data_IF_903301016155
#
_entry.id   IF_903301016155
#
_cell.length_a   1.000
_cell.length_b   1.000
_cell.length_c   1.000
_cell.angle_alpha   90.00
_cell.angle_beta   90.00
_cell.angle_gamma   90.00
#
_symmetry.space_group_name_H-M   'P 1'
#
loop_
_entity.id
_entity.type
_entity.pdbx_description
1 polymer ?
#
# COMPACT_ATOMS: atom_id res chain seq x y z
N UNK A 1 12.17 7.56 14.59
CA UNK A 1 12.09 7.27 16.14
C UNK A 1 12.28 6.23 16.46
N UNK A 2 12.91 5.83 17.42
CA UNK A 2 13.50 4.35 17.65
C UNK A 2 12.20 3.41 18.14
N UNK A 3 12.34 1.72 18.22
CA UNK A 3 11.36 1.34 18.50
C UNK A 3 11.24 1.74 20.15
N UNK A 4 11.60 1.77 21.19
CA UNK A 4 11.49 2.37 22.34
C UNK A 4 10.58 3.23 22.79
N UNK A 5 11.22 4.63 21.90
CA UNK A 5 10.46 5.81 21.76
C UNK A 5 9.17 5.20 21.60
N UNK A 6 9.01 4.90 20.31
CA UNK A 6 7.45 4.54 20.13
C UNK A 6 6.65 3.89 20.83
N UNK A 7 7.53 2.81 21.50
CA UNK A 7 6.26 2.04 22.85
C UNK A 7 6.47 2.71 23.94
N UNK A 8 6.76 3.66 24.08
CA UNK A 8 6.62 4.88 25.13
C UNK A 8 5.06 5.52 24.90
N UNK A 9 4.54 5.60 23.38
CA UNK A 9 3.24 5.87 23.04
C UNK A 9 1.87 5.15 23.67
N UNK A 10 1.04 5.46 24.39
CA UNK A 10 -0.03 4.21 24.27
C UNK A 10 -0.23 3.90 23.11
N UNK A 11 -1.05 2.81 22.94
CA UNK A 11 -1.66 2.07 21.53
C UNK A 11 -2.82 2.81 21.32
N UNK A 12 -2.93 2.56 19.97
CA UNK A 12 -4.27 3.29 19.41
C UNK A 12 -4.98 2.17 19.10
N UNK A 13 -4.77 1.25 18.51
CA UNK A 13 -5.70 0.14 17.66
C UNK A 13 -4.84 -1.28 18.11
N UNK A 14 -3.59 -1.21 18.22
CA UNK A 14 -2.43 -2.55 18.28
C UNK A 14 -2.40 -2.92 19.59
N UNK A 15 -2.58 -4.08 19.81
CA UNK A 15 -2.00 -4.43 21.29
C UNK A 15 -0.51 -4.75 21.28
N UNK A 16 -0.05 -4.31 22.46
CA UNK A 16 1.39 -3.86 22.93
C UNK A 16 2.18 -5.11 22.17
N UNK A 17 1.84 -6.39 22.44
CA UNK A 17 2.49 -7.32 22.01
C UNK A 17 2.73 -7.31 20.25
N UNK A 18 1.55 -6.90 19.47
CA UNK A 18 1.60 -7.09 18.40
C UNK A 18 3.02 -6.06 18.07
N UNK A 19 2.71 -5.04 18.41
CA UNK A 19 3.77 -3.60 18.28
C UNK A 19 5.04 -4.08 18.52
N UNK A 20 5.49 -4.96 19.59
CA UNK A 20 6.61 -5.38 20.14
C UNK A 20 7.10 -6.57 19.11
N UNK A 21 6.36 -7.38 18.72
CA UNK A 21 5.91 -8.26 17.19
C UNK A 21 6.93 -7.44 15.89
N UNK A 22 6.29 -6.75 15.69
CA UNK A 22 6.49 -5.86 14.70
C UNK A 22 7.80 -5.59 14.46
N UNK A 23 8.59 -5.45 15.65
CA UNK A 23 9.90 -4.85 15.78
C UNK A 23 10.91 -6.13 16.03
N UNK A 24 10.71 -7.46 16.73
CA UNK A 24 11.17 -8.55 16.37
C UNK A 24 11.18 -9.01 14.93
N UNK A 25 10.13 -9.21 14.61
CA UNK A 25 10.17 -9.89 13.32
C UNK A 25 10.18 -8.89 12.08
N UNK A 26 10.11 -7.75 12.03
CA UNK A 26 9.77 -6.87 10.53
C UNK A 26 8.85 -6.71 10.35
N UNK A 27 8.20 -7.52 10.48
CA UNK A 27 6.51 -7.69 9.61
C UNK A 27 4.99 -7.74 10.81
N UNK A 28 3.76 -7.40 11.09
CA UNK A 28 2.93 -7.97 11.43
C UNK A 28 1.85 -8.16 10.02
N UNK A 29 0.86 -9.19 10.60
CA UNK A 29 -0.74 -9.03 10.25
C UNK A 29 -1.52 -9.33 11.48
N UNK A 30 -2.49 -8.44 10.84
CA UNK A 30 -3.61 -8.14 11.60
C UNK A 30 -4.98 -8.60 10.74
N UNK A 31 -5.40 -9.61 10.86
CA UNK A 31 -7.12 -10.78 9.99
C UNK A 31 -7.61 -9.28 10.41
N UNK A 32 -8.37 -9.40 9.19
CA UNK A 32 -9.58 -8.50 9.30
C UNK A 32 -9.55 -7.30 9.26
N UNK A 33 -8.63 -6.72 9.53
CA UNK A 33 -8.45 -4.95 10.22
C UNK A 33 -9.12 -4.23 9.24
N UNK A 34 -8.75 -4.10 7.72
CA UNK A 34 -9.59 -3.39 7.04
C UNK A 34 -11.37 -3.98 6.74
N UNK A 35 -12.13 -3.34 7.27
CA UNK A 35 -13.83 -3.27 7.29
C UNK A 35 -14.60 -3.48 5.55
N UNK A 36 -15.42 -4.49 5.65
CA UNK A 36 -15.97 -4.67 4.06
C UNK A 36 -16.56 -3.54 3.37
N UNK A 37 -17.02 -2.84 4.22
CA UNK A 37 -17.39 -1.65 3.61
C UNK A 37 -15.80 -0.25 2.84
N UNK A 38 -15.13 -0.58 3.33
CA UNK A 38 -13.70 -0.05 2.96
C UNK A 38 -13.39 -1.02 1.75
N UNK A 39 -13.33 -2.34 2.00
CA UNK A 39 -13.15 -3.05 0.87
C UNK A 39 -13.55 -2.75 0.10
N UNK A 40 -15.09 -2.92 -0.42
CA UNK A 40 -15.95 -2.70 -1.27
C UNK A 40 -15.69 -1.85 -1.89
N UNK A 41 -15.27 -0.33 -1.63
CA UNK A 41 -15.04 0.98 -2.45
C UNK A 41 -13.40 0.72 -2.80
N UNK A 42 -12.88 0.36 -2.00
CA UNK A 42 -11.14 0.06 -3.25
C UNK A 42 -11.43 -1.15 -4.16
N UNK A 43 -12.52 -1.85 -4.12
CA UNK A 43 -12.70 -2.96 -5.65
C UNK A 43 -13.11 -2.03 -6.37
N UNK A 44 -14.42 -1.58 -6.21
CA UNK A 44 -14.77 -0.37 -7.08
C UNK A 44 -13.61 -0.32 -7.37
N UNK A 45 -13.02 0.71 -7.12
CA UNK A 45 -11.89 1.88 -7.89
C UNK A 45 -10.83 0.61 -8.91
N UNK A 46 -10.63 -0.57 -8.06
CA UNK A 46 -10.00 -1.60 -8.98
C UNK A 46 -10.71 -1.80 -10.68
N UNK A 47 -12.14 -1.72 -9.95
CA UNK A 47 -12.63 -2.26 -11.09
C UNK A 47 -12.31 -1.28 -12.14
N UNK A 48 -12.76 -0.19 -11.74
CA UNK A 48 -13.23 1.37 -12.37
C UNK A 48 -11.31 1.25 -13.35
N UNK A 49 -10.60 1.32 -12.32
CA UNK A 49 -9.14 1.33 -13.32
C UNK A 49 -8.68 0.68 -14.43
N UNK A 50 -9.39 -1.19 -14.53
CA UNK A 50 -9.48 -2.12 -14.94
C UNK A 50 -10.13 -1.48 -16.42
N UNK A 51 -11.36 -0.95 -16.09
CA UNK A 51 -11.94 -0.49 -17.87
C UNK A 51 -11.58 0.59 -18.35
N UNK A 52 -11.03 1.51 -17.23
CA UNK A 52 -9.95 3.10 -17.70
C UNK A 52 -8.95 2.42 -18.97
N UNK A 53 -8.23 1.28 -18.18
CA UNK A 53 -6.93 0.83 -19.12
C UNK A 53 -7.27 -0.06 -20.45
N UNK A 54 -8.62 -0.04 -20.62
CA UNK A 54 -9.03 -0.49 -21.95
C UNK A 54 -8.43 0.63 -23.05
N UNK A 55 -8.45 1.28 -22.62
CA UNK A 55 -8.67 2.65 -23.97
C UNK A 55 -7.01 2.63 -24.63
N UNK A 56 -5.93 2.24 -23.08
CA UNK A 56 -4.64 2.70 -23.53
C UNK A 56 -4.45 1.49 -24.29
N UNK A 57 -3.27 1.86 -24.52
CA UNK A 57 -2.58 1.18 -25.85
C UNK A 57 -0.81 0.60 -25.25
N UNK A 58 -0.50 1.67 -24.55
CA UNK A 58 0.92 2.00 -24.24
C UNK A 58 1.16 2.50 -22.63
N UNK A 59 1.73 1.95 -21.66
CA UNK A 59 2.06 2.39 -20.54
C UNK A 59 2.19 3.73 -20.56
N UNK A 60 1.63 4.78 -19.79
CA UNK A 60 2.16 6.11 -19.27
C UNK A 60 2.44 6.62 -18.12
N UNK A 61 2.77 7.71 -17.49
CA UNK A 61 2.93 8.11 -15.78
C UNK A 61 1.94 7.56 -14.61
N UNK A 62 0.79 6.64 -15.29
CA UNK A 62 -0.05 6.64 -14.32
C UNK A 62 -0.66 5.05 -13.95
N UNK A 63 -0.28 4.44 -15.72
CA UNK A 63 -0.32 3.04 -16.14
C UNK A 63 0.77 2.52 -15.99
N UNK A 64 1.19 1.43 -15.73
CA UNK A 64 2.29 0.96 -16.21
C UNK A 64 1.61 -0.97 -16.89
N UNK A 65 1.73 -0.52 -18.06
CA UNK A 65 0.61 -2.08 -18.85
C UNK A 65 1.96 -3.25 -19.17
N UNK A 66 1.46 -4.36 -19.55
CA UNK A 66 1.97 -5.55 -19.86
C UNK A 66 2.43 -5.34 -21.14
N UNK A 67 3.34 -5.78 -21.80
CA UNK A 67 3.41 -6.14 -23.32
C UNK A 67 2.27 -7.06 -24.19
N UNK A 68 1.70 -7.45 -23.09
CA UNK A 68 0.38 -8.26 -23.75
C UNK A 68 -1.03 -7.91 -23.40
N UNK A 69 -1.11 -6.60 -23.18
CA UNK A 69 -2.29 -5.81 -22.66
C UNK A 69 -3.25 -5.98 -23.58
N UNK A 70 -4.04 -5.55 -23.78
CA UNK A 70 -5.44 -5.30 -25.20
C UNK A 70 -6.50 -4.65 -23.98
N UNK A 71 -7.52 -4.19 -24.86
CA UNK A 71 -8.87 -3.60 -24.83
C UNK A 71 -9.90 -5.21 -24.48
N UNK A 72 -9.50 -6.24 -25.11
CA UNK A 72 -9.68 -7.46 -24.78
C UNK A 72 -9.24 -8.32 -23.46
N UNK A 73 -8.27 -8.33 -23.45
CA UNK A 73 -7.28 -8.63 -22.53
C UNK A 73 -6.81 -7.74 -21.48
N UNK A 74 -7.25 -6.84 -20.32
CA UNK A 74 -6.58 -5.72 -19.60
C UNK A 74 -5.26 -6.46 -18.93
N UNK A 75 -4.30 -6.00 -19.42
CA UNK A 75 -3.45 -6.51 -18.42
C UNK A 75 -2.44 -5.25 -17.83
N UNK A 76 -2.79 -4.60 -16.16
CA UNK A 76 -2.14 -3.29 -16.03
C UNK A 76 -1.14 -4.28 -14.73
N UNK A 77 0.13 -3.90 -14.60
CA UNK A 77 1.31 -4.39 -13.49
C UNK A 77 1.09 -3.51 -12.71
N UNK A 78 0.92 -2.21 -12.34
CA UNK A 78 1.36 -1.58 -11.25
C UNK A 78 0.13 -0.21 -12.14
N UNK A 79 -0.87 0.62 -10.78
CA UNK A 79 -1.02 1.79 -10.83
C UNK A 79 -0.23 2.81 -10.19
N UNK A 80 0.60 3.87 -11.03
CA UNK A 80 1.71 4.52 -10.20
C UNK A 80 1.20 5.51 -9.36
N UNK A 81 1.18 6.00 -8.44
CA UNK A 81 0.53 7.72 -8.07
C UNK A 81 -0.72 7.39 -7.14
N UNK A 82 -1.15 5.79 -6.66
CA UNK A 82 -2.63 5.19 -6.86
C UNK A 82 -3.56 6.62 -6.20
N UNK A 83 -2.87 6.92 -4.96
CA UNK A 83 -3.84 8.11 -4.38
C UNK A 83 -4.24 9.27 -5.05
N UNK A 84 -3.20 9.44 -6.06
CA UNK A 84 -3.48 10.79 -6.80
C UNK A 84 -4.42 10.31 -8.04
N UNK A 85 -4.86 9.33 -8.58
CA UNK A 85 -5.34 8.84 -9.31
C UNK A 85 -7.13 9.01 -8.64
N UNK A 86 -7.51 8.42 -7.82
CA UNK A 86 -8.96 8.67 -7.17
C UNK A 86 -8.86 9.08 -5.40
N UNK A 87 -10.38 9.25 -5.74
CA UNK A 87 -10.70 10.22 -4.25
C UNK A 87 -10.88 9.26 -3.34
N UNK A 88 -11.01 7.99 -3.06
CA UNK A 88 -11.13 6.96 -2.05
C UNK A 88 -10.30 6.24 -2.17
N UNK A 89 -9.09 6.65 -2.73
CA UNK A 89 -7.87 5.85 -2.30
C UNK A 89 -7.19 6.66 -1.38
N UNK A 90 -6.65 7.74 -1.67
CA UNK A 90 -6.62 9.07 -0.75
C UNK A 90 -7.26 8.96 0.52
N UNK A 91 -8.40 9.18 0.79
CA UNK A 91 -9.65 8.99 1.54
C UNK A 91 -8.92 7.21 2.71
N UNK A 92 -8.79 6.56 2.04
CA UNK A 92 -8.17 5.59 2.73
C UNK A 92 -7.13 5.51 3.03
N UNK A 93 -6.22 5.93 2.34
CA UNK A 93 -4.85 6.48 2.68
C UNK A 93 -4.42 7.45 3.82
N UNK A 94 -5.10 7.91 4.39
CA UNK A 94 -5.51 8.80 5.92
C UNK A 94 -6.55 8.36 6.60
N UNK A 95 -7.32 7.27 6.25
CA UNK A 95 -8.39 6.99 7.40
C UNK A 95 -7.44 6.33 8.69
N UNK A 96 -8.48 6.32 9.58
CA UNK A 96 -8.19 5.80 11.00
C UNK A 96 -7.53 4.42 10.77
N UNK A 97 -8.36 3.85 9.85
CA UNK A 97 -8.02 2.47 9.68
C UNK A 97 -6.70 1.83 9.16
N UNK A 98 -5.57 3.39 8.99
CA UNK A 98 -4.62 2.99 8.24
C UNK A 98 -3.45 3.60 8.88
N UNK A 99 -4.15 5.50 9.53
CA UNK A 99 -3.01 5.80 9.87
C UNK A 99 -2.62 5.75 11.75
N UNK A 100 -3.61 5.04 12.11
CA UNK A 100 -3.27 4.44 13.55
C UNK A 100 -3.06 3.65 13.68
N UNK A 101 -2.80 2.51 12.96
CA UNK A 101 -2.00 0.80 13.03
C UNK A 101 -0.27 1.64 12.59
N UNK A 102 -0.30 2.87 11.83
CA UNK A 102 1.52 3.04 11.17
C UNK A 102 1.88 3.61 12.28
N UNK A 103 0.76 4.79 12.92
CA UNK A 103 1.48 5.40 14.44
C UNK A 103 1.93 4.70 15.35
N UNK A 104 0.94 3.85 15.56
CA UNK A 104 1.57 2.71 16.54
C UNK A 104 2.98 1.71 16.39
N UNK A 105 3.16 2.39 15.19
CA UNK A 105 4.53 1.34 14.73
C UNK A 105 5.56 2.06 14.48
N UNK A 106 5.45 3.30 14.08
CA UNK A 106 6.67 4.15 13.61
C UNK A 106 6.54 5.43 14.65
N UNK A 107 5.48 6.08 15.15
CA UNK A 107 5.31 7.12 16.26
C UNK A 107 4.00 7.85 15.76
N UNK A 108 3.51 9.17 16.22
CA UNK A 108 2.91 9.52 16.06
C UNK A 108 2.73 10.79 14.96
N UNK A 109 4.26 10.96 14.52
CA UNK A 109 4.64 11.88 13.31
C UNK A 109 4.43 11.54 12.25
N UNK A 110 3.18 10.62 11.75
CA UNK A 110 3.35 10.13 10.38
C UNK A 110 3.73 11.02 9.17
N UNK A 111 4.35 10.79 8.01
CA UNK A 111 4.09 11.63 6.79
C UNK A 111 4.00 10.48 5.60
N UNK A 112 2.92 10.82 5.24
CA UNK A 112 2.91 9.77 3.48
C UNK A 112 4.02 9.85 2.74
N UNK A 113 4.45 8.97 2.15
CA UNK A 113 5.64 9.09 1.23
C UNK A 113 5.16 8.62 -0.24
N UNK A 114 4.61 7.83 -0.46
CA UNK A 114 4.06 7.37 -2.46
C UNK A 114 3.38 6.37 -1.86
N UNK A 115 2.40 5.94 -2.87
CA UNK A 115 1.28 4.91 -3.67
C UNK A 115 1.50 3.99 -4.87
N UNK A 116 1.04 3.22 -4.67
CA UNK A 116 0.83 2.35 -5.54
C UNK A 116 0.02 0.68 -5.39
N UNK A 117 -0.66 0.34 -6.72
CA UNK A 117 -1.54 -0.62 -6.45
C UNK A 117 -0.57 -1.20 -7.53
N UNK A 118 -0.12 -2.81 -6.69
CA UNK A 118 0.38 -3.70 -7.48
C UNK A 118 -0.47 -5.13 -8.02
N UNK A 119 -0.51 -5.21 -9.36
CA UNK A 119 -1.50 -6.23 -10.28
C UNK A 119 -0.90 -7.78 -10.26
N UNK A 120 -1.62 -8.95 -9.68
CA UNK A 120 -1.12 -10.34 -10.00
C UNK A 120 -2.14 -10.91 -10.80
N UNK A 121 -2.25 -11.19 -11.97
CA UNK A 121 -3.34 -11.39 -12.86
C UNK A 121 -2.98 -13.47 -13.27
N UNK A 122 -4.33 -13.97 -12.97
CA UNK A 122 -4.47 -15.66 -12.86
C UNK A 122 -2.90 -15.77 -14.27
N UNK A 123 -2.91 -16.10 -15.06
CA UNK A 123 -2.77 -15.97 -17.00
C UNK A 123 -1.06 -15.66 -16.37
N UNK A 124 -0.29 -15.01 -15.61
CA UNK A 124 0.85 -14.42 -15.44
C UNK A 124 1.31 -13.28 -14.97
N UNK A 125 2.03 -13.11 -14.67
CA UNK A 125 2.93 -11.71 -13.65
C UNK A 125 4.55 -11.84 -13.46
N UNK A 126 4.63 -10.66 -13.48
CA UNK A 126 6.51 -10.30 -12.95
C UNK A 126 6.29 -10.71 -11.80
N UNK A 127 7.69 -11.58 -11.62
CA UNK A 127 8.30 -12.14 -9.98
C UNK A 127 8.74 -10.74 -9.54
N UNK A 128 8.45 -11.25 -8.14
CA UNK A 128 9.24 -9.63 -6.91
C UNK A 128 10.20 -10.27 -6.67
N UNK A 129 11.76 -9.94 -6.95
CA UNK A 129 12.80 -10.37 -6.98
C UNK A 129 12.91 -10.25 -4.94
N UNK A 130 13.53 -10.40 -4.13
CA UNK A 130 14.06 -10.12 -3.36
C UNK A 130 14.75 -9.05 -3.14
N UNK A 131 14.36 -7.99 -2.54
CA UNK A 131 14.97 -6.30 -2.37
C UNK A 131 14.29 -5.94 -0.98
N UNK A 132 15.02 -4.67 -0.77
CA UNK A 132 14.58 -3.88 0.49
C UNK A 132 13.64 -2.93 -0.04
N UNK A 133 12.71 -2.24 0.35
CA UNK A 133 12.30 -1.13 -0.10
C UNK A 133 12.84 0.24 0.42
N UNK A 134 13.74 0.36 1.51
CA UNK A 134 14.37 1.56 1.69
C UNK A 134 15.76 1.83 1.19
N UNK A 135 16.40 0.92 0.51
CA UNK A 135 17.16 1.02 -0.49
C UNK A 135 17.24 1.47 -1.80
N UNK A 136 15.74 1.97 -1.77
CA UNK A 136 15.93 2.88 -3.30
C UNK A 136 14.98 4.16 -2.99
N UNK A 137 15.23 4.52 -1.68
CA UNK A 137 14.94 5.96 -1.19
C UNK A 137 15.71 6.69 -0.60
N UNK A 138 16.13 7.80 -0.76
CA UNK A 138 17.26 8.70 -0.10
C UNK A 138 17.29 9.34 1.35
N UNK A 139 16.61 8.66 2.28
CA UNK A 139 16.28 8.37 3.29
C UNK A 139 17.19 8.29 4.81
N UNK A 140 17.69 8.76 5.39
CA UNK A 140 18.08 8.53 6.37
C UNK A 140 17.88 8.08 7.60
N UNK A 141 16.70 8.37 7.75
CA UNK A 141 15.49 7.35 8.89
C UNK A 141 14.79 6.60 8.12
N UNK A 142 14.88 5.72 9.07
CA UNK A 142 14.35 4.16 8.86
C UNK A 142 13.27 3.51 9.70
N UNK A 143 12.41 4.62 10.27
CA UNK A 143 11.22 4.29 10.74
C UNK A 143 9.90 4.77 9.61
N UNK A 144 10.63 3.73 8.47
CA UNK A 144 9.32 3.85 7.30
C UNK A 144 8.28 2.30 7.23
N UNK A 145 7.42 1.91 7.01
CA UNK A 145 6.53 1.21 6.76
C UNK A 145 6.31 1.14 5.37
N UNK A 146 5.86 0.13 4.65
CA UNK A 146 4.85 -0.45 3.59
C UNK A 146 3.73 -1.54 4.38
N UNK A 147 2.48 -0.97 3.49
CA UNK A 147 1.62 -1.66 4.06
C UNK A 147 0.37 -2.29 2.82
#
# INVERSE_FOLDING_TARGET
>A
MTPERVLQHPPLVLEQRQRERYFEDGFLTVPGYVGAAWLDRLRAVVAAKIEESRMLTASDDQFDLAPDHSAEKPNIRRLRKAVDQHPDLWAFARDPAVVDVVADLVGPDIRFHSSKLNFKWSDGGDAVRWHQDIQAWPHTNFGVLTF
#
